data_IF_114452006946
#
_entry.id   IF_114452006946
#
_cell.length_a   1.000
_cell.length_b   1.000
_cell.length_c   1.000
_cell.angle_alpha   90.00
_cell.angle_beta   90.00
_cell.angle_gamma   90.00
#
_symmetry.space_group_name_H-M   'P 1'
#
loop_
_entity.id
_entity.type
_entity.pdbx_description
1 polymer ?
#
# COMPACT_ATOMS: atom_id res chain seq x y z
N UNK A 1 -26.33 4.54 0.90
CA UNK A 1 -24.74 4.56 0.38
C UNK A 1 -23.79 4.45 1.67
N UNK A 2 -22.56 3.12 1.21
CA UNK A 2 -22.34 2.49 2.12
C UNK A 2 -20.87 3.36 2.17
N UNK A 3 -20.44 3.77 3.73
CA UNK A 3 -19.22 4.38 3.81
C UNK A 3 -17.56 3.67 3.33
N UNK A 4 -17.01 4.10 2.50
CA UNK A 4 -15.70 3.97 1.93
C UNK A 4 -14.77 3.47 2.90
N UNK A 5 -13.68 2.46 2.58
CA UNK A 5 -13.24 1.40 3.38
C UNK A 5 -11.88 1.60 3.56
N UNK A 6 -11.52 2.56 4.03
CA UNK A 6 -9.71 2.82 3.87
C UNK A 6 -9.21 1.46 3.41
N UNK A 7 -7.95 1.37 1.90
CA UNK A 7 -7.39 0.31 1.91
C UNK A 7 -6.06 -0.28 3.22
N UNK A 8 -6.35 0.13 4.17
CA UNK A 8 -5.58 -0.71 5.47
C UNK A 8 -6.16 -1.59 5.72
N UNK A 9 -8.01 -1.17 6.14
CA UNK A 9 -8.86 -1.92 6.64
C UNK A 9 -9.01 -2.83 5.52
N UNK A 10 -9.06 -2.61 4.48
CA UNK A 10 -9.51 -3.69 3.30
C UNK A 10 -8.35 -4.79 3.25
N UNK A 11 -6.87 -4.23 3.28
CA UNK A 11 -6.06 -5.33 3.24
C UNK A 11 -5.73 -6.29 4.36
N UNK A 12 -6.43 -5.92 5.55
CA UNK A 12 -6.50 -7.02 6.84
C UNK A 12 -7.62 -7.68 6.92
N UNK A 13 -8.15 -8.22 5.75
CA UNK A 13 -9.64 -9.18 5.44
C UNK A 13 -8.99 -10.19 4.84
N UNK A 14 -9.40 -11.62 5.47
CA UNK A 14 -9.31 -12.86 4.88
C UNK A 14 -9.44 -12.85 3.29
N UNK A 15 -10.40 -12.51 2.80
CA UNK A 15 -10.62 -11.86 1.58
C UNK A 15 -9.93 -11.11 0.43
N UNK A 16 -8.94 -10.65 1.12
CA UNK A 16 -7.87 -9.87 0.43
C UNK A 16 -6.89 -11.04 0.23
N UNK A 17 -6.67 -12.20 1.06
CA UNK A 17 -5.33 -13.10 0.71
C UNK A 17 -6.59 -14.46 -0.47
N UNK A 18 -8.10 -14.71 -0.16
CA UNK A 18 -8.51 -15.32 -1.21
C UNK A 18 -8.26 -14.57 -3.02
N UNK A 19 -8.52 -13.35 -2.65
CA UNK A 19 -8.55 -12.63 -4.13
C UNK A 19 -7.74 -12.52 -4.55
N UNK A 20 -6.23 -12.30 -3.91
CA UNK A 20 -4.77 -11.41 -4.53
C UNK A 20 -3.68 -12.56 -4.21
N UNK A 21 -4.54 -13.69 -3.45
CA UNK A 21 -3.60 -14.61 -2.80
C UNK A 21 -2.38 -13.82 -1.84
N UNK A 22 -1.38 -14.81 -1.03
CA UNK A 22 -0.71 -14.42 -0.11
C UNK A 22 0.70 -13.00 -0.42
N UNK A 23 0.76 -13.64 -1.59
CA UNK A 23 2.33 -12.98 -1.75
C UNK A 23 1.51 -11.26 -1.81
N UNK A 24 0.77 -11.06 -3.00
CA UNK A 24 0.46 -9.97 -3.53
C UNK A 24 -0.45 -9.09 -2.30
N UNK A 25 -1.26 -9.99 -1.83
CA UNK A 25 -1.77 -8.84 -0.51
C UNK A 25 -0.87 -9.04 0.78
N UNK A 26 0.63 -9.43 0.93
CA UNK A 26 1.62 -9.15 1.63
C UNK A 26 2.40 -7.45 0.96
N UNK A 27 2.47 -7.80 -0.31
CA UNK A 27 3.10 -6.51 -1.34
C UNK A 27 2.39 -5.32 -1.00
N UNK A 28 1.28 -5.60 -1.71
CA UNK A 28 0.30 -4.03 -1.09
C UNK A 28 0.39 -3.57 0.28
N UNK A 29 -0.23 -4.30 1.43
CA UNK A 29 0.53 -4.18 2.56
C UNK A 29 1.84 -3.47 3.13
N UNK A 30 2.90 -4.44 2.93
CA UNK A 30 4.17 -3.64 2.40
C UNK A 30 4.36 -2.06 2.42
N UNK A 31 4.12 -2.31 0.88
CA UNK A 31 4.10 -0.80 0.15
C UNK A 31 3.20 0.35 0.36
N UNK A 32 1.74 0.60 0.91
CA UNK A 32 1.17 1.63 0.75
C UNK A 32 0.06 1.27 2.03
N UNK A 33 0.19 0.42 3.55
CA UNK A 33 -0.33 -0.11 4.42
C UNK A 33 0.04 -0.14 6.04
N UNK A 34 1.39 -0.59 5.61
CA UNK A 34 2.06 -1.10 6.56
C UNK A 34 2.86 0.31 7.53
N UNK A 35 3.08 0.04 8.86
CA UNK A 35 4.16 0.93 9.70
C UNK A 35 5.56 0.85 9.56
N UNK A 36 5.82 -0.12 8.63
CA UNK A 36 7.30 -0.38 8.27
C UNK A 36 7.18 -0.33 6.94
N UNK A 37 7.97 -0.19 6.08
CA UNK A 37 7.87 0.29 4.58
C UNK A 37 7.70 1.54 4.43
N UNK A 38 7.57 1.84 3.26
CA UNK A 38 7.78 3.12 2.76
C UNK A 38 6.52 4.20 3.17
N UNK A 39 5.54 3.22 3.31
CA UNK A 39 3.88 3.61 2.97
C UNK A 39 4.03 4.48 2.01
N UNK A 40 3.56 4.06 0.74
CA UNK A 40 3.73 5.28 -0.20
C UNK A 40 2.85 6.10 -0.45
N UNK A 41 1.62 5.52 0.00
CA UNK A 41 0.07 5.94 0.38
C UNK A 41 0.13 7.06 0.69
N UNK A 42 0.75 7.26 2.42
CA UNK A 42 0.93 8.04 3.09
C UNK A 42 1.21 9.08 2.92
N UNK A 43 2.82 8.86 2.34
CA UNK A 43 3.72 9.70 1.63
C UNK A 43 3.11 10.63 0.74
N UNK A 44 2.84 10.32 -0.28
CA UNK A 44 1.91 11.12 -1.65
C UNK A 44 0.45 11.72 -1.34
N UNK A 45 0.07 11.41 -0.12
CA UNK A 45 -1.29 11.82 0.68
C UNK A 45 -0.82 13.22 1.60
N UNK A 46 0.49 13.20 1.70
CA UNK A 46 0.72 14.34 2.41
C UNK A 46 2.02 15.39 1.85
N UNK A 47 1.78 14.75 0.42
CA UNK A 47 3.22 15.47 -0.51
C UNK A 47 4.77 15.45 0.31
N UNK A 48 4.79 14.29 0.86
CA UNK A 48 5.94 14.00 1.30
C UNK A 48 6.97 13.75 0.20
N UNK A 49 6.80 13.27 -0.76
CA UNK A 49 7.27 12.64 -1.68
C UNK A 49 8.31 13.12 -2.35
N UNK A 50 9.65 12.61 -2.13
CA UNK A 50 10.60 13.51 -2.70
C UNK A 50 11.10 12.93 -4.31
N UNK A 51 11.73 13.35 -5.30
CA UNK A 51 12.79 13.04 -6.62
C UNK A 51 13.10 11.32 -6.03
N UNK A 52 14.02 11.15 -4.42
CA UNK A 52 14.32 10.17 -4.13
C UNK A 52 13.41 9.12 -4.31
N UNK A 53 12.67 9.28 -3.52
CA UNK A 53 11.47 8.53 -3.31
C UNK A 53 10.99 8.01 -4.52
N UNK A 54 10.40 9.02 -5.15
CA UNK A 54 9.68 8.55 -6.47
C UNK A 54 10.66 7.89 -7.89
N UNK A 55 12.02 7.48 -7.55
CA UNK A 55 12.98 6.94 -7.95
C UNK A 55 13.65 5.55 -7.63
N UNK A 56 13.08 5.69 -6.10
CA UNK A 56 13.47 4.21 -5.46
C UNK A 56 12.55 2.50 -5.74
N UNK A 57 13.34 1.99 -5.38
CA UNK A 57 13.30 0.34 -5.68
C UNK A 57 12.00 0.34 -5.37
N UNK A 58 11.17 0.75 -4.36
CA UNK A 58 9.87 0.40 -4.08
C UNK A 58 8.91 1.04 -4.83
N UNK A 59 9.00 2.17 -5.29
CA UNK A 59 8.29 3.04 -6.29
C UNK A 59 8.38 2.31 -7.50
N UNK A 60 9.52 2.11 -8.21
CA UNK A 60 9.54 1.30 -9.54
C UNK A 60 8.90 -0.21 -9.07
N UNK A 61 8.82 -0.98 -8.17
CA UNK A 61 8.11 -2.42 -7.49
C UNK A 61 7.05 -1.91 -8.18
N UNK A 62 5.98 -0.80 -7.52
CA UNK A 62 4.57 -0.36 -7.26
C UNK A 62 3.91 -0.22 -8.90
N UNK A 63 5.31 0.27 -9.25
CA UNK A 63 4.40 0.57 -11.37
C UNK A 63 4.07 -0.91 -12.02
#
# INVERSE_FOLDING_TARGET
MRPESALNALMTRESAIEIFGSNLAYEIRALFCGPIGPNLRDQYAHGLNSDAVSVSPETVYCW
#
